data_IF_041599661787
#
_entry.id   IF_041599661787
#
_cell.length_a   1.000
_cell.length_b   1.000
_cell.length_c   1.000
_cell.angle_alpha   90.00
_cell.angle_beta   90.00
_cell.angle_gamma   90.00
#
_symmetry.space_group_name_H-M   'P 1'
#
loop_
_entity.id
_entity.type
_entity.pdbx_description
1 polymer ?
#
# COMPACT_ATOMS: atom_id res chain seq x y z
N UNK A 1 2.93 23.19 -21.01
CA UNK A 1 2.98 22.00 -21.45
C UNK A 1 2.76 20.83 -22.65
N UNK A 2 0.77 20.82 -22.76
CA UNK A 2 0.41 20.07 -23.97
C UNK A 2 0.92 21.06 -25.43
N UNK A 3 0.73 22.21 -25.58
CA UNK A 3 0.95 23.15 -26.47
C UNK A 3 2.69 23.19 -26.72
N UNK A 4 3.58 23.21 -26.40
CA UNK A 4 4.99 22.81 -26.11
C UNK A 4 4.80 21.58 -26.73
N UNK A 5 4.44 20.23 -26.82
CA UNK A 5 4.70 18.72 -26.68
C UNK A 5 5.73 18.43 -25.31
N UNK A 6 5.97 18.79 -24.20
CA UNK A 6 6.24 18.76 -23.07
C UNK A 6 5.88 17.69 -22.21
N UNK A 7 5.40 16.73 -22.97
CA UNK A 7 4.06 15.34 -22.19
C UNK A 7 4.28 14.36 -21.97
N UNK A 8 5.57 13.82 -22.17
CA UNK A 8 6.32 12.64 -21.99
C UNK A 8 8.10 12.71 -21.35
N UNK A 9 7.99 11.47 -20.57
CA UNK A 9 9.25 11.94 -19.77
C UNK A 9 10.45 12.35 -20.81
N UNK A 10 10.81 12.19 -21.85
CA UNK A 10 12.17 12.45 -22.58
C UNK A 10 12.01 13.80 -23.49
N UNK A 11 10.74 14.27 -23.38
CA UNK A 11 10.52 15.83 -23.83
C UNK A 11 9.81 16.80 -22.51
N UNK A 12 9.99 16.57 -21.46
CA UNK A 12 9.67 16.94 -20.66
C UNK A 12 10.23 17.12 -18.99
N UNK A 13 10.24 17.36 -18.09
CA UNK A 13 11.13 17.98 -16.95
C UNK A 13 10.20 17.51 -15.42
N UNK A 14 8.75 17.47 -15.92
CA UNK A 14 7.99 17.14 -14.22
C UNK A 14 7.88 16.15 -14.01
N UNK A 15 8.57 14.85 -14.65
CA UNK A 15 8.59 13.37 -14.46
C UNK A 15 9.54 13.08 -13.26
N UNK A 16 11.29 14.13 -13.87
CA UNK A 16 12.65 14.18 -13.25
C UNK A 16 12.33 14.43 -11.74
N UNK A 17 11.42 15.89 -12.16
CA UNK A 17 11.65 16.71 -10.95
C UNK A 17 10.69 16.51 -9.78
N UNK A 18 9.35 15.61 -10.07
CA UNK A 18 8.66 14.41 -9.25
C UNK A 18 9.65 13.22 -8.25
N UNK A 19 10.17 12.40 -9.46
CA UNK A 19 11.16 11.54 -8.49
C UNK A 19 11.70 12.30 -7.55
N UNK A 20 12.74 13.21 -7.87
CA UNK A 20 13.18 13.88 -6.88
C UNK A 20 13.05 14.22 -5.91
N UNK A 21 11.44 14.86 -6.27
CA UNK A 21 10.94 15.62 -4.87
C UNK A 21 10.24 14.61 -3.86
N UNK A 22 9.66 13.37 -4.67
CA UNK A 22 9.70 12.43 -4.15
C UNK A 22 10.09 11.60 -3.24
N UNK A 23 11.38 11.39 -3.52
CA UNK A 23 12.82 10.59 -3.02
C UNK A 23 13.12 11.76 -1.87
N UNK A 24 13.10 13.01 -1.72
CA UNK A 24 13.23 13.65 -0.62
C UNK A 24 12.10 13.52 0.33
N UNK A 25 11.50 14.01 -0.07
CA UNK A 25 9.97 13.59 1.02
C UNK A 25 9.90 12.24 1.46
N UNK A 26 9.73 11.40 0.94
CA UNK A 26 9.94 9.46 1.39
C UNK A 26 11.66 9.50 2.41
N UNK A 27 12.20 10.13 2.27
CA UNK A 27 13.11 10.22 2.66
C UNK A 27 14.33 9.10 2.32
N UNK A 28 14.51 8.62 0.85
CA UNK A 28 15.21 8.08 0.36
C UNK A 28 15.95 8.34 -0.72
N UNK A 29 16.88 7.68 -0.91
CA UNK A 29 17.92 8.18 -2.62
C UNK A 29 17.37 8.50 -3.81
N UNK A 30 16.41 7.39 -4.17
CA UNK A 30 16.02 7.68 -5.15
C UNK A 30 14.77 7.41 -5.39
N UNK A 31 13.99 7.86 -6.70
CA UNK A 31 12.48 7.49 -7.01
C UNK A 31 12.72 7.05 -8.39
N UNK A 32 11.28 6.61 -8.96
CA UNK A 32 10.97 6.24 -10.43
C UNK A 32 10.09 6.39 -10.29
N UNK A 33 9.63 7.33 -11.37
CA UNK A 33 7.83 7.64 -11.45
C UNK A 33 7.41 6.57 -12.62
N UNK A 34 6.47 5.78 -12.15
CA UNK A 34 5.29 5.36 -13.29
C UNK A 34 3.86 5.24 -13.14
N UNK A 35 3.38 4.40 -14.47
CA UNK A 35 1.99 4.40 -14.16
C UNK A 35 1.01 4.08 -14.01
N UNK A 36 1.17 3.21 -12.78
CA UNK A 36 0.76 2.56 -11.56
C UNK A 36 0.99 1.74 -10.52
N UNK A 37 0.61 1.78 -9.73
CA UNK A 37 1.01 1.29 -8.28
C UNK A 37 1.22 -0.56 -8.64
N UNK A 38 0.11 -1.54 -9.75
CA UNK A 38 0.35 -2.54 -9.61
C UNK A 38 2.12 -2.48 -10.50
N UNK A 39 2.43 -2.18 -11.49
CA UNK A 39 3.46 -1.76 -11.77
C UNK A 39 4.63 -1.60 -11.16
N UNK A 40 4.53 -0.54 -10.11
CA UNK A 40 5.82 -0.53 -8.59
C UNK A 40 5.82 -1.72 -8.17
N UNK A 41 5.06 -2.92 -7.74
CA UNK A 41 5.39 -3.97 -7.33
C UNK A 41 5.86 -4.93 -8.48
N UNK A 42 5.53 -5.02 -9.62
CA UNK A 42 6.44 -5.62 -10.77
C UNK A 42 7.71 -5.20 -11.21
N UNK A 43 8.10 -4.00 -11.26
CA UNK A 43 8.96 -3.59 -11.35
C UNK A 43 10.46 -3.77 -10.17
N UNK A 44 10.08 -3.97 -8.93
CA UNK A 44 10.23 -4.01 -7.48
C UNK A 44 10.70 -5.11 -7.67
N UNK A 45 9.78 -6.84 -8.03
CA UNK A 45 10.28 -8.18 -8.25
C UNK A 45 11.05 -8.30 -9.26
N UNK A 46 11.23 -8.15 -10.42
CA UNK A 46 11.65 -8.23 -11.90
C UNK A 46 13.08 -7.44 -11.26
N UNK A 47 13.32 -6.46 -10.81
CA UNK A 47 14.30 -6.13 -10.61
C UNK A 47 15.39 -6.57 -9.33
N UNK A 48 14.87 -7.27 -8.21
CA UNK A 48 15.03 -8.38 -7.51
C UNK A 48 15.20 -9.56 -7.76
N UNK A 49 15.28 -10.08 -9.01
CA UNK A 49 15.55 -11.28 -9.54
C UNK A 49 14.27 -12.31 -9.33
N UNK A 50 13.31 -12.23 -8.59
CA UNK A 50 12.02 -12.48 -8.24
C UNK A 50 11.58 -13.16 -9.62
N UNK A 51 11.35 -14.31 -9.66
CA UNK A 51 10.94 -14.95 -10.84
C UNK A 51 10.54 -16.96 -10.43
N UNK A 52 10.26 -17.85 -11.53
CA UNK A 52 10.20 -18.96 -11.05
C UNK A 52 11.12 -19.93 -10.37
N UNK A 53 10.05 -20.70 -9.60
CA UNK A 53 10.83 -21.45 -8.46
C UNK A 53 10.95 -20.44 -6.84
N UNK A 54 10.55 -19.41 -7.17
CA UNK A 54 10.72 -18.09 -5.95
C UNK A 54 9.23 -18.08 -5.31
N UNK A 55 9.32 -18.39 -3.94
CA UNK A 55 8.45 -17.90 -3.24
C UNK A 55 8.63 -16.32 -2.23
N UNK A 56 6.89 -15.71 -2.49
CA UNK A 56 6.71 -14.25 -2.49
C UNK A 56 5.84 -14.35 -1.11
N UNK A 57 6.34 -14.36 0.77
CA UNK A 57 5.51 -14.60 1.58
C UNK A 57 4.96 -12.86 1.14
N UNK A 58 3.50 -12.71 1.56
CA UNK A 58 2.38 -11.75 1.49
C UNK A 58 1.51 -11.88 2.07
N UNK A 59 0.82 -10.63 2.66
CA UNK A 59 -0.45 -10.50 3.33
C UNK A 59 -1.51 -11.10 2.66
N UNK A 60 -2.16 -12.17 3.50
CA UNK A 60 -3.72 -12.71 2.62
C UNK A 60 -4.83 -11.06 3.10
N UNK A 61 -4.86 -9.72 3.69
CA UNK A 61 -5.41 -9.10 3.75
C UNK A 61 -4.86 -8.12 3.32
N UNK A 62 -5.61 -7.70 1.72
CA UNK A 62 -4.58 -6.66 0.88
C UNK A 62 -5.59 -6.62 -0.44
N UNK A 63 -5.34 -5.78 -1.36
CA UNK A 63 -5.73 -5.47 -2.45
C UNK A 63 -5.15 -6.76 -3.53
N UNK A 64 -5.76 -7.23 -4.66
CA UNK A 64 -5.30 -8.01 -5.10
C UNK A 64 -3.97 -8.43 -5.71
N UNK A 65 -3.95 -6.64 -6.18
CA UNK A 65 -1.83 -6.65 -7.04
C UNK A 65 -0.84 -6.61 -6.18
N UNK A 66 -1.22 -7.34 -4.99
CA UNK A 66 -0.17 -7.27 -4.15
C UNK A 66 0.47 -8.79 -4.13
N UNK A 67 -0.61 -9.79 -4.46
CA UNK A 67 -0.15 -10.98 -5.03
C UNK A 67 -0.43 -11.70 -6.29
N UNK A 68 -1.19 -11.02 -6.78
CA UNK A 68 -1.01 -11.18 -8.69
C UNK A 68 0.19 -10.37 -9.11
N UNK A 69 1.04 -9.82 -9.12
CA UNK A 69 2.21 -9.04 -9.17
C UNK A 69 3.36 -10.35 -8.62
N UNK A 70 2.99 -11.06 -7.85
CA UNK A 70 4.10 -12.44 -7.93
C UNK A 70 3.98 -13.21 -8.64
N UNK A 71 2.51 -13.67 -8.92
CA UNK A 71 2.38 -14.65 -10.23
C UNK A 71 2.95 -13.90 -11.42
N UNK A 72 2.33 -12.90 -11.45
CA UNK A 72 2.93 -12.24 -12.76
C UNK A 72 4.30 -12.47 -13.21
N UNK A 73 5.15 -12.23 -11.85
CA UNK A 73 6.76 -12.20 -12.09
C UNK A 73 7.26 -13.85 -11.73
N UNK A 74 6.20 -14.64 -12.12
CA UNK A 74 6.40 -16.18 -11.91
C UNK A 74 6.44 -16.79 -11.14
N UNK A 75 6.41 -15.94 -9.82
CA UNK A 75 6.67 -16.77 -8.88
C UNK A 75 5.67 -17.23 -7.76
N UNK A 76 5.47 -17.78 -6.44
CA UNK A 76 4.40 -18.25 -5.70
C UNK A 76 4.33 -17.42 -4.61
N UNK A 77 2.96 -16.74 -4.75
CA UNK A 77 2.57 -16.27 -3.81
C UNK A 77 2.23 -16.97 -2.35
N UNK A 78 3.10 -16.66 -1.71
CA UNK A 78 2.63 -17.33 0.20
C UNK A 78 2.14 -16.69 0.83
N UNK A 79 0.94 -17.02 1.52
CA UNK A 79 0.03 -16.22 2.14
C UNK A 79 0.29 -15.94 4.06
N UNK A 80 0.69 -15.14 4.45
CA UNK A 80 0.80 -15.11 5.58
C UNK A 80 -0.46 -14.17 6.65
N UNK A 81 -0.82 -15.02 7.70
CA UNK A 81 -1.96 -13.84 8.60
C UNK A 81 -1.41 -13.04 9.06
N UNK A 82 -2.58 -12.16 9.85
CA UNK A 82 -1.85 -10.77 10.40
C UNK A 82 -2.14 -10.26 11.59
N UNK A 83 -1.43 -9.70 12.57
CA UNK A 83 -1.84 -9.03 13.29
C UNK A 83 -3.33 -8.22 13.85
N UNK A 84 -4.44 -8.62 14.73
CA UNK A 84 -5.34 -8.23 15.22
C UNK A 84 -5.55 -6.80 14.95
N UNK A 85 -4.78 -6.42 15.53
CA UNK A 85 -4.73 -4.62 15.74
C UNK A 85 -4.16 -3.64 14.35
N UNK A 86 -2.88 -4.05 13.96
CA UNK A 86 -2.53 -3.35 12.77
C UNK A 86 -3.25 -3.68 11.78
N UNK A 87 -3.84 -4.87 11.95
CA UNK A 87 -4.30 -5.81 10.70
C UNK A 87 -2.94 -6.38 9.45
N UNK A 88 -2.04 -6.12 9.86
CA UNK A 88 0.00 -5.79 8.98
C UNK A 88 -0.24 -7.85 8.90
N UNK A 89 0.84 -8.05 8.22
CA UNK A 89 1.52 -9.40 8.48
C UNK A 89 3.28 -8.74 9.54
N UNK A 90 3.26 -9.54 10.06
CA UNK A 90 4.25 -9.91 11.51
C UNK A 90 5.43 -10.80 11.22
N UNK A 91 6.64 -10.64 11.71
CA UNK A 91 7.58 -11.78 11.50
C UNK A 91 7.61 -12.85 12.37
N UNK A 92 6.58 -13.19 13.16
CA UNK A 92 6.29 -14.16 13.48
C UNK A 92 5.44 -15.02 12.69
N UNK A 93 4.42 -13.81 11.83
CA UNK A 93 3.37 -14.43 11.02
C UNK A 93 4.33 -14.99 9.42
N UNK A 94 4.95 -14.19 9.15
CA UNK A 94 6.20 -14.23 8.21
C UNK A 94 7.05 -15.78 8.07
N UNK A 95 7.69 -16.04 10.17
CA UNK A 95 8.24 -16.93 9.91
C UNK A 95 7.42 -18.59 10.08
N UNK A 96 6.32 -18.40 9.98
CA UNK A 96 5.35 -19.56 10.56
C UNK A 96 4.81 -20.12 9.03
N UNK A 97 5.73 -19.25 8.08
CA UNK A 97 4.95 -19.77 6.06
C UNK A 97 6.36 -19.43 5.32
N UNK A 98 7.18 -19.38 6.32
CA UNK A 98 8.65 -19.79 5.24
C UNK A 98 8.93 -20.88 4.63
N UNK A 99 9.84 -20.97 4.20
CA UNK A 99 10.54 -22.57 3.18
C UNK A 99 12.10 -21.79 2.59
N UNK A 100 13.10 -22.87 2.27
CA UNK A 100 13.98 -22.53 1.77
C UNK A 100 13.87 -22.25 0.44
N UNK A 101 12.81 -22.20 -0.22
CA UNK A 101 12.61 -21.43 -1.28
C UNK A 101 11.94 -19.75 -1.09
N UNK A 102 11.72 -19.58 -0.07
CA UNK A 102 11.48 -18.12 0.04
C UNK A 102 12.49 -17.28 -0.34
N UNK A 103 12.25 -16.26 -1.36
CA UNK A 103 13.15 -15.25 -1.68
C UNK A 103 13.00 -13.71 -1.24
N UNK A 104 11.52 -13.36 -1.11
CA UNK A 104 10.88 -12.32 -0.77
C UNK A 104 9.60 -11.98 0.16
N UNK A 105 9.37 -10.61 0.94
CA UNK A 105 8.42 -10.74 1.51
C UNK A 105 7.80 -8.58 0.84
N UNK A 106 6.29 -9.07 0.83
CA UNK A 106 6.16 -7.90 0.37
C UNK A 106 5.30 -7.02 1.78
N UNK A 107 5.76 -6.40 2.42
CA UNK A 107 4.49 -6.15 3.80
C UNK A 107 3.59 -4.69 2.63
N UNK A 108 2.82 -5.16 3.24
CA UNK A 108 1.47 -3.77 2.74
C UNK A 108 1.31 -3.27 4.25
N UNK A 109 1.50 -1.97 3.83
CA UNK A 109 1.25 -0.97 5.26
C UNK A 109 -0.62 -0.56 4.87
N UNK A 110 -1.23 -1.27 5.50
CA UNK A 110 -2.49 -1.35 5.63
C UNK A 110 -3.43 -0.10 6.42
N UNK A 111 -4.09 0.56 5.25
CA UNK A 111 -4.69 1.45 6.05
C UNK A 111 -4.66 2.82 6.18
N UNK A 112 -2.91 2.73 6.01
CA UNK A 112 -1.98 3.86 6.33
C UNK A 112 -1.13 3.35 7.63
N UNK A 113 -1.30 2.14 8.20
CA UNK A 113 -0.64 1.44 9.33
C UNK A 113 0.57 0.89 8.77
N UNK A 114 2.21 1.23 9.27
CA UNK A 114 3.24 0.76 9.21
C UNK A 114 2.77 -0.74 9.65
N UNK A 115 3.60 -1.40 9.02
CA UNK A 115 4.09 -3.17 9.49
C UNK A 115 5.30 -2.72 10.56
N UNK A 116 5.58 -3.20 11.96
CA UNK A 116 6.28 -3.62 12.35
C UNK A 116 7.69 -4.04 11.66
N UNK A 117 8.58 -3.49 11.22
CA UNK A 117 9.69 -3.25 10.60
C UNK A 117 11.14 -3.65 10.97
N UNK A 118 10.94 -3.17 12.14
CA UNK A 118 12.65 -3.59 12.65
C UNK A 118 12.30 -4.87 12.79
N UNK A 119 11.50 -6.16 13.55
CA UNK A 119 11.80 -7.24 13.42
C UNK A 119 11.60 -8.07 12.33
N UNK A 120 10.64 -7.66 11.34
CA UNK A 120 10.58 -7.90 9.91
C UNK A 120 12.29 -7.79 9.32
N UNK A 121 12.57 -7.15 9.14
CA UNK A 121 13.82 -7.07 8.32
C UNK A 121 15.12 -7.31 9.09
N UNK A 122 15.38 -7.91 10.56
CA UNK A 122 15.93 -8.77 11.25
C UNK A 122 15.56 -10.31 10.50
N UNK A 123 14.67 -10.31 10.50
CA UNK A 123 14.32 -11.76 10.48
C UNK A 123 14.75 -12.32 8.69
N UNK A 124 14.32 -11.18 7.68
CA UNK A 124 15.01 -10.62 6.46
C UNK A 124 16.25 -10.99 6.19
N UNK A 125 17.08 -10.14 7.12
CA UNK A 125 18.53 -10.41 6.69
C UNK A 125 19.06 -11.74 7.34
N UNK A 126 18.78 -11.99 8.25
CA UNK A 126 19.12 -13.87 8.71
C UNK A 126 18.94 -14.52 7.85
N UNK A 127 18.14 -14.36 6.75
CA UNK A 127 17.36 -15.44 5.65
C UNK A 127 17.84 -15.09 4.70
N UNK A 128 18.74 -13.96 4.03
CA UNK A 128 19.01 -13.60 2.72
C UNK A 128 17.94 -12.88 2.13
N UNK A 129 16.82 -12.61 2.50
CA UNK A 129 15.47 -12.07 1.82
C UNK A 129 14.83 -10.72 1.64
N UNK A 130 14.93 -10.40 0.41
CA UNK A 130 14.35 -9.04 0.12
C UNK A 130 12.96 -8.63 0.73
N UNK A 131 13.03 -7.38 0.86
CA UNK A 131 11.86 -6.51 1.60
C UNK A 131 10.76 -5.64 0.63
N UNK A 132 10.30 -5.60 0.36
CA UNK A 132 9.36 -4.94 -0.64
C UNK A 132 8.15 -4.30 0.31
N UNK A 133 8.12 -2.87 0.60
CA UNK A 133 6.95 -1.62 1.42
C UNK A 133 6.28 -1.93 0.14
N UNK A 134 4.40 -2.42 -0.14
CA UNK A 134 3.80 -1.81 -0.37
C UNK A 134 2.65 -0.88 0.21
N UNK A 135 3.64 0.31 0.09
CA UNK A 135 3.04 1.59 0.23
C UNK A 135 1.52 2.16 -0.31
N UNK A 136 1.01 1.46 -1.18
CA UNK A 136 -0.13 2.26 -1.95
C UNK A 136 -1.36 2.78 -1.27
N UNK A 137 -1.41 2.72 0.28
CA UNK A 137 -2.13 3.05 1.14
C UNK A 137 -1.52 3.89 2.80
N UNK A 138 -0.38 4.25 2.33
CA UNK A 138 0.36 4.54 3.46
C UNK A 138 1.22 6.05 3.17
N UNK A 139 1.07 6.91 2.10
CA UNK A 139 1.45 8.51 1.71
C UNK A 139 1.76 9.25 3.34
N UNK A 140 2.74 9.09 3.84
CA UNK A 140 2.97 10.21 4.94
C UNK A 140 2.84 9.00 6.63
N UNK A 141 2.89 7.98 6.28
CA UNK A 141 3.15 6.97 7.12
C UNK A 141 4.87 6.91 7.72
N UNK A 142 4.75 6.59 8.99
CA UNK A 142 6.04 6.50 9.45
C UNK A 142 6.16 5.92 10.60
N UNK A 143 7.39 4.59 10.38
CA UNK A 143 7.58 3.89 11.81
C UNK A 143 9.28 4.22 12.37
N UNK A 144 9.01 4.11 13.56
CA UNK A 144 9.70 5.03 14.34
C UNK A 144 10.38 6.10 14.38
N UNK A 145 10.45 7.09 13.32
CA UNK A 145 10.90 8.31 12.95
C UNK A 145 10.96 8.11 11.41
N UNK A 146 11.32 6.73 10.70
CA UNK A 146 11.65 6.87 8.95
C UNK A 146 10.23 6.75 8.48
N UNK A 147 10.40 6.96 7.63
CA UNK A 147 9.12 7.13 6.43
C UNK A 147 9.34 6.06 6.01
N UNK A 148 7.51 5.24 5.53
CA UNK A 148 7.53 3.99 5.37
C UNK A 148 7.91 4.11 3.45
N UNK A 149 8.29 2.86 3.14
CA UNK A 149 8.80 3.03 1.86
C UNK A 149 10.28 3.29 1.34
N UNK A 150 11.21 3.78 3.12
CA UNK A 150 12.57 4.00 3.07
C UNK A 150 13.47 2.67 4.15
N UNK A 151 12.82 2.44 4.49
CA UNK A 151 13.42 0.45 5.26
C UNK A 151 13.74 -0.54 4.56
N UNK A 152 12.42 -0.85 3.96
CA UNK A 152 12.80 -2.08 3.13
C UNK A 152 14.07 -1.61 1.86
N UNK A 153 13.91 -2.83 1.18
CA UNK A 153 14.78 -2.72 0.33
C UNK A 153 13.85 -2.28 -1.11
N UNK A 154 13.01 -2.01 -1.03
CA UNK A 154 12.10 -1.45 -2.39
C UNK A 154 11.00 -0.75 -1.62
N UNK A 155 10.47 0.51 -1.85
CA UNK A 155 9.29 0.87 -1.40
C UNK A 155 8.23 0.86 -2.76
N UNK A 156 6.62 0.11 -2.84
CA UNK A 156 6.56 0.69 -4.09
C UNK A 156 4.93 1.75 -3.40
N UNK A 157 4.87 2.24 -4.87
CA UNK A 157 3.73 3.33 -4.44
C UNK A 157 2.50 3.55 -5.50
N UNK A 158 1.67 3.52 -4.87
CA UNK A 158 0.11 4.07 -5.89
C UNK A 158 -0.32 5.53 -5.82
N UNK A 159 -0.48 6.12 -6.93
CA UNK A 159 -1.42 7.04 -7.00
C UNK A 159 -2.69 7.24 -7.65
N UNK A 160 -3.51 6.05 -7.84
CA UNK A 160 -4.63 5.63 -7.75
C UNK A 160 -5.72 6.75 -7.73
N UNK A 161 -7.05 6.85 -7.70
CA UNK A 161 -8.02 7.98 -7.76
C UNK A 161 -8.12 8.02 -6.24
N UNK A 162 -8.50 6.76 -5.56
CA UNK A 162 -9.15 6.73 -3.98
C UNK A 162 -7.82 6.75 -3.57
N UNK A 163 -6.64 7.07 -3.32
CA UNK A 163 -5.50 6.89 -2.73
C UNK A 163 -5.12 8.50 -1.92
N UNK A 164 -4.49 7.85 -0.88
CA UNK A 164 -4.37 9.64 -0.02
C UNK A 164 -3.80 10.64 -0.97
N UNK A 165 -3.23 10.46 -2.03
CA UNK A 165 -2.42 10.84 -3.01
C UNK A 165 -2.90 10.18 -4.54
N UNK A 166 -2.88 11.15 -5.56
CA UNK A 166 -3.45 10.89 -6.79
C UNK A 166 -2.85 11.13 -8.01
N UNK A 167 -2.40 11.15 -9.19
CA UNK A 167 -1.78 11.71 -9.98
C UNK A 167 -2.34 11.78 -11.07
N UNK A 168 -4.08 12.00 -10.91
CA UNK A 168 -5.39 12.48 -12.18
C UNK A 168 -5.82 11.25 -12.50
N UNK A 169 -5.77 10.21 -11.24
CA UNK A 169 -6.58 8.84 -11.48
C UNK A 169 -5.67 7.52 -10.99
N UNK A 170 -4.38 7.80 -12.32
CA UNK A 170 -3.51 6.63 -12.22
C UNK A 170 -1.89 7.23 -12.00
N UNK A 171 -1.15 6.19 -11.57
CA UNK A 171 0.10 6.72 -11.67
C UNK A 171 0.63 5.97 -10.17
N UNK A 172 2.25 5.72 -9.95
CA UNK A 172 2.86 4.95 -9.11
C UNK A 172 3.85 5.54 -9.09
N UNK A 173 5.25 4.75 -8.11
CA UNK A 173 6.55 5.58 -8.05
C UNK A 173 6.97 4.24 -7.05
N UNK A 174 8.55 3.44 -7.67
CA UNK A 174 9.34 3.05 -6.22
C UNK A 174 10.32 3.91 -5.94
N UNK A 175 10.43 3.54 -4.99
CA UNK A 175 12.00 4.30 -4.23
C UNK A 175 12.79 3.23 -3.29
N UNK A 176 14.06 3.66 -3.15
CA UNK A 176 15.04 2.56 -3.00
C UNK A 176 16.12 3.88 -2.15
N UNK A 177 17.03 3.03 -1.32
CA UNK A 177 18.28 3.65 -0.82
C UNK A 177 19.56 2.58 -2.14
N UNK A 178 19.17 1.77 -2.48
CA UNK A 178 20.08 1.11 -3.18
C UNK A 178 20.65 1.57 -4.58
N UNK A 179 21.57 2.11 -5.64
CA UNK A 179 22.02 2.61 -6.56
C UNK A 179 21.58 1.43 -7.55
N UNK A 180 22.24 0.56 -7.72
CA UNK A 180 22.13 -0.62 -8.19
C UNK A 180 20.83 -1.27 -8.77
N UNK A 181 20.03 -1.04 -7.83
CA UNK A 181 18.74 -2.05 -7.93
C UNK A 181 17.97 -0.59 -8.60
N UNK A 182 18.06 0.73 -8.03
CA UNK A 182 17.34 1.84 -8.92
C UNK A 182 17.61 1.78 -10.23
N UNK A 183 19.42 1.47 -11.27
CA UNK A 183 19.31 1.50 -12.25
C UNK A 183 18.85 0.64 -12.89
N UNK A 184 18.64 -0.50 -12.24
CA UNK A 184 17.83 -1.88 -12.49
C UNK A 184 16.16 -1.19 -13.18
N UNK A 185 15.71 -0.96 -12.02
CA UNK A 185 14.47 -0.56 -12.15
C UNK A 185 13.81 0.32 -12.99
N UNK A 186 15.10 1.12 -13.03
CA UNK A 186 14.90 2.44 -14.32
C UNK A 186 14.75 1.94 -15.73
N UNK A 187 16.05 1.06 -16.01
CA UNK A 187 15.98 0.08 -17.19
C UNK A 187 14.67 -0.69 -17.86
N UNK A 188 14.73 -1.15 -16.63
CA UNK A 188 13.01 -1.74 -16.98
C UNK A 188 11.47 -1.46 -17.18
N UNK A 189 11.44 -0.12 -16.23
CA UNK A 189 10.65 1.24 -16.87
C UNK A 189 11.23 1.13 -18.30
N UNK A 190 12.20 1.50 -18.96
CA UNK A 190 12.09 2.19 -20.18
C UNK A 190 12.89 1.29 -21.29
N UNK A 191 11.98 0.52 -21.98
CA UNK A 191 12.47 -0.75 -22.32
C UNK A 191 14.07 -1.40 -22.45
N UNK A 192 14.30 -1.41 -20.83
CA UNK A 192 15.26 -2.15 -21.04
C UNK A 192 17.20 -0.72 -21.33
N UNK A 193 16.64 0.42 -21.11
CA UNK A 193 18.07 1.68 -21.89
C UNK A 193 19.10 1.39 -20.45
N UNK A 194 19.95 1.04 -20.71
CA UNK A 194 21.04 1.57 -19.60
C UNK A 194 21.44 3.02 -19.09
N UNK A 195 21.07 3.15 -17.62
CA UNK A 195 21.49 4.39 -17.29
C UNK A 195 22.94 4.96 -17.97
N UNK A 196 23.73 3.95 -17.58
CA UNK A 196 25.48 4.79 -17.90
C UNK A 196 25.29 5.05 -19.04
N UNK A 197 24.74 3.49 -19.79
CA UNK A 197 24.97 4.01 -21.55
C UNK A 197 24.38 4.98 -22.23
N UNK A 198 23.44 6.13 -21.32
CA UNK A 198 22.79 7.00 -21.62
C UNK A 198 22.97 8.26 -20.77
N UNK A 199 23.69 8.20 -20.31
CA UNK A 199 24.06 9.50 -19.09
C UNK A 199 25.63 9.41 -18.79
N UNK A 200 26.03 8.59 -18.46
CA UNK A 200 27.86 7.88 -18.36
C UNK A 200 28.64 7.90 -19.21
N UNK A 201 27.88 7.01 -20.35
CA UNK A 201 28.81 6.93 -21.13
C UNK A 201 28.92 7.55 -22.75
N UNK A 202 30.14 7.83 -23.31
CA UNK A 202 30.26 8.57 -24.50
C UNK A 202 29.22 7.28 -25.42
N UNK A 203 28.39 7.84 -26.38
CA UNK A 203 27.58 7.39 -27.48
C UNK A 203 27.47 8.37 -28.60
N UNK A 204 27.63 7.51 -29.92
CA UNK A 204 27.18 8.24 -30.95
C UNK A 204 25.66 9.17 -30.98
N UNK A 205 25.37 10.15 -31.81
CA UNK A 205 23.55 11.21 -31.03
C UNK A 205 22.59 9.75 -32.37
N UNK A 206 21.56 10.08 -31.04
CA UNK A 206 20.48 8.99 -31.18
C UNK A 206 20.74 7.79 -29.77
N UNK A 207 19.00 7.07 -29.94
CA UNK A 207 18.71 5.89 -29.37
C UNK A 207 19.61 4.59 -30.00
N UNK A 208 20.47 4.81 -30.25
CA UNK A 208 21.24 3.24 -30.95
C UNK A 208 22.20 3.22 -29.83
N UNK A 209 22.27 1.52 -29.35
CA UNK A 209 23.12 0.13 -28.69
C UNK A 209 23.26 1.06 -27.06
N UNK A 210 21.48 1.63 -26.82
CA UNK A 210 21.50 2.00 -25.78
C UNK A 210 20.74 1.07 -24.57
N UNK A 211 20.30 -0.15 -25.29
CA UNK A 211 19.54 -1.17 -24.86
C UNK A 211 20.14 -2.11 -24.13
N UNK A 212 20.42 -2.28 -23.06
CA UNK A 212 21.60 -3.64 -22.53
C UNK A 212 20.62 -5.10 -21.86
N UNK A 213 19.39 -4.51 -21.46
CA UNK A 213 18.21 -5.61 -21.24
C UNK A 213 16.79 -5.61 -21.75
N UNK A 214 16.09 -6.50 -21.18
CA UNK A 214 14.74 -6.37 -21.63
C UNK A 214 14.24 -5.53 -20.83
N UNK A 215 13.10 -4.67 -21.22
CA UNK A 215 12.69 -4.17 -20.49
C UNK A 215 10.97 -3.73 -21.25
N UNK A 216 10.06 -2.96 -20.65
CA UNK A 216 9.14 -2.46 -21.34
C UNK A 216 8.66 -0.66 -21.59
N UNK A 217 7.48 0.02 -21.70
CA UNK A 217 7.26 1.01 -21.60
C UNK A 217 6.02 1.10 -20.25
N UNK A 218 6.80 1.43 -19.31
CA UNK A 218 5.95 2.06 -17.98
C UNK A 218 6.00 3.48 -17.30
N UNK A 219 6.19 3.76 -18.20
CA UNK A 219 7.02 5.66 -18.02
C UNK A 219 5.30 6.31 -17.32
N UNK A 220 5.85 7.23 -16.54
CA UNK A 220 4.60 8.05 -16.16
C UNK A 220 4.50 9.25 -16.78
N UNK A 221 3.28 9.69 -17.49
CA UNK A 221 2.91 11.16 -18.34
C UNK A 221 3.71 12.55 -17.82
N UNK A 222 4.34 13.46 -18.10
CA UNK A 222 4.27 14.46 -17.73
C UNK A 222 3.17 15.29 -17.10
N UNK A 223 1.80 15.03 -16.88
CA UNK A 223 0.70 15.65 -17.17
C UNK A 223 0.67 15.02 -15.34
N UNK A 224 0.55 14.01 -15.63
CA UNK A 224 0.74 13.50 -14.55
C UNK A 224 1.62 13.56 -12.74
N UNK A 225 2.86 13.56 -13.51
CA UNK A 225 3.75 14.32 -12.65
C UNK A 225 3.81 15.55 -12.23
N UNK A 226 3.40 16.28 -13.00
CA UNK A 226 2.65 18.18 -12.20
C UNK A 226 1.91 17.83 -11.26
N UNK A 227 0.54 17.28 -11.52
CA UNK A 227 -0.87 17.02 -10.21
C UNK A 227 0.18 16.24 -9.39
N UNK A 228 1.21 15.06 -9.21
CA UNK A 228 2.17 14.48 -8.49
C UNK A 228 2.33 15.65 -7.89
N UNK A 229 3.71 16.15 -8.01
CA UNK A 229 3.86 17.40 -7.11
C UNK A 229 2.92 18.62 -7.01
N UNK A 230 2.02 19.31 -7.22
CA UNK A 230 1.33 19.43 -6.85
C UNK A 230 0.44 19.00 -5.55
N UNK A 231 0.55 17.80 -5.62
CA UNK A 231 -0.71 17.13 -4.24
C UNK A 231 0.66 16.62 -3.52
N UNK A 232 1.93 16.63 -3.92
CA UNK A 232 2.97 16.43 -2.82
C UNK A 232 2.74 17.38 -1.70
N UNK A 233 2.99 18.64 -2.20
CA UNK A 233 3.18 20.12 -1.56
C UNK A 233 1.91 20.24 -0.67
N UNK A 234 0.82 19.30 -0.46
CA UNK A 234 -0.28 19.43 -0.01
C UNK A 234 -0.33 18.12 1.69
N UNK A 235 0.60 17.47 1.06
CA UNK A 235 0.55 15.87 2.08
C UNK A 235 0.38 16.58 3.81
N UNK A 236 1.25 17.71 4.20
CA UNK A 236 1.25 17.81 5.32
C UNK A 236 -0.18 18.08 6.01
N UNK A 237 -0.80 18.44 5.37
CA UNK A 237 -1.95 19.50 5.22
C UNK A 237 -3.27 18.55 5.51
N UNK A 238 -2.91 17.78 4.71
CA UNK A 238 -3.65 16.18 4.19
C UNK A 238 -3.78 15.05 5.45
N UNK A 239 -2.39 15.06 6.10
CA UNK A 239 -2.36 14.18 6.97
C UNK A 239 -2.67 14.51 8.20
N UNK A 240 -2.13 15.79 9.12
CA UNK A 240 -2.86 16.06 10.08
C UNK A 240 -4.52 16.15 9.81
N UNK A 241 -5.13 16.47 8.67
CA UNK A 241 -6.70 16.29 8.81
C UNK A 241 -7.37 14.86 8.85
N UNK A 242 -6.43 13.96 7.94
CA UNK A 242 -7.00 12.58 8.07
C UNK A 242 -7.09 11.71 9.15
N UNK A 243 -5.94 12.46 10.21
CA UNK A 243 -5.29 11.68 11.41
C UNK A 243 -6.32 12.37 12.52
N UNK A 244 -7.19 13.43 12.57
CA UNK A 244 -7.95 14.22 13.05
C UNK A 244 -9.38 13.71 12.88
N UNK A 245 -9.66 13.06 11.85
CA UNK A 245 -11.32 12.76 11.50
C UNK A 245 -10.70 11.56 11.70
N UNK A 246 -9.68 10.43 11.27
CA UNK A 246 -9.41 9.15 12.33
C UNK A 246 -10.12 9.74 13.71
N UNK A 247 -9.34 10.26 14.76
CA UNK A 247 -9.24 10.42 15.65
C UNK A 247 -10.66 10.20 16.43
N UNK A 248 -11.52 11.61 15.94
CA UNK A 248 -12.46 11.81 16.09
C UNK A 248 -13.28 10.26 15.93
N UNK A 249 -13.30 9.82 15.03
CA UNK A 249 -14.41 8.11 15.00
C UNK A 249 -13.64 7.44 15.97
N UNK A 250 -12.27 7.18 16.11
CA UNK A 250 -11.81 6.30 16.99
C UNK A 250 -12.27 6.57 18.87
N UNK A 251 -12.40 7.93 19.14
CA UNK A 251 -13.05 8.94 20.14
C UNK A 251 -14.31 8.14 20.41
N UNK A 252 -15.17 8.19 19.15
CA UNK A 252 -16.51 8.04 19.18
C UNK A 252 -16.91 6.48 19.30
N UNK A 253 -15.85 6.06 18.71
CA UNK A 253 -16.12 4.06 18.64
C UNK A 253 -15.68 3.60 19.89
N UNK A 254 -14.71 4.12 20.55
CA UNK A 254 -14.23 4.08 22.12
C UNK A 254 -14.86 3.70 23.18
N UNK A 255 -16.36 5.16 22.69
CA UNK A 255 -17.46 5.22 23.74
C UNK A 255 -18.42 4.00 23.40
N UNK A 256 -18.34 2.91 22.96
CA UNK A 256 -19.27 1.72 22.56
C UNK A 256 -18.49 0.83 22.93
N UNK A 257 -18.87 -0.69 23.76
CA UNK A 257 -18.34 -1.48 24.50
C UNK A 257 -18.33 -2.54 23.25
N UNK A 258 -19.22 -2.58 22.31
CA UNK A 258 -19.34 -3.83 21.16
C UNK A 258 -18.26 -3.37 20.18
N UNK A 259 -17.66 -2.18 20.38
CA UNK A 259 -16.68 -2.19 19.23
C UNK A 259 -15.13 -1.69 19.75
N UNK A 260 -14.37 -2.41 19.04
CA UNK A 260 -12.95 -2.22 19.58
C UNK A 260 -12.50 -1.47 18.77
N UNK A 261 -11.38 -0.84 19.01
CA UNK A 261 -10.43 0.40 18.51
C UNK A 261 -9.10 0.18 18.83
N UNK A 262 -8.60 0.06 17.33
CA UNK A 262 -6.71 -0.45 17.41
C UNK A 262 -6.03 0.89 18.12
N UNK A 263 -5.23 0.13 18.81
CA UNK A 263 -4.46 0.68 19.34
C UNK A 263 -2.82 1.05 18.18
N UNK A 264 -2.87 2.05 18.01
CA UNK A 264 -1.53 2.75 17.39
C UNK A 264 -0.39 3.11 18.23
N UNK A 265 1.03 2.39 18.05
CA UNK A 265 2.01 2.79 19.02
C UNK A 265 2.22 3.91 18.52
N UNK A 266 2.85 4.29 19.95
CA UNK A 266 3.41 6.33 19.73
C UNK A 266 4.42 6.43 19.25
N UNK A 267 5.47 5.10 18.70
CA UNK A 267 6.35 5.73 17.75
C UNK A 267 5.74 5.50 16.19
N UNK A 268 4.72 5.46 15.90
CA UNK A 268 4.35 4.92 14.49
C UNK A 268 3.87 6.28 14.40
N UNK A 269 3.50 6.72 12.91
CA UNK A 269 2.68 7.99 12.04
C UNK A 269 1.21 7.07 11.58
N UNK A 270 0.87 6.85 12.31
CA UNK A 270 -0.42 6.45 11.16
C UNK A 270 -0.65 7.90 9.80
N UNK A 271 -1.13 7.19 8.65
CA UNK A 271 -1.43 8.24 7.84
C UNK A 271 -2.76 8.09 7.20
N UNK A 272 -3.49 7.50 8.28
CA UNK A 272 -5.00 7.75 7.45
C UNK A 272 -5.63 7.66 6.65
N UNK A 273 -5.49 6.09 6.13
CA UNK A 273 -6.01 6.58 4.80
C UNK A 273 -7.22 6.21 4.61
N UNK A 274 -7.35 4.75 5.31
CA UNK A 274 -8.97 4.60 5.74
C UNK A 274 -9.07 4.25 7.23
N UNK A 275 -10.44 4.55 7.95
CA UNK A 275 -10.33 4.66 9.80
C UNK A 275 -10.87 3.08 9.79
N UNK A 276 -10.45 2.34 10.41
CA UNK A 276 -11.12 0.88 10.89
C UNK A 276 -11.57 1.08 12.61
N UNK A 277 -12.39 0.05 12.54
CA UNK A 277 -13.19 0.03 13.72
C UNK A 277 -13.42 -1.57 13.65
N UNK A 278 -13.26 -2.30 14.68
CA UNK A 278 -14.04 -3.49 15.01
C UNK A 278 -15.21 -4.29 15.89
N UNK A 279 -15.93 -4.59 14.78
CA UNK A 279 -17.24 -5.57 16.12
C UNK A 279 -16.92 -6.56 17.42
N UNK A 280 -17.29 -6.32 18.39
CA UNK A 280 -17.15 -8.03 19.21
C UNK A 280 -18.92 -8.26 18.75
N UNK A 281 -18.56 -9.11 18.07
CA UNK A 281 -19.80 -10.18 18.24
C UNK A 281 -20.79 -10.41 19.18
N UNK A 282 -19.56 -10.75 20.23
CA UNK A 282 -20.15 -11.82 21.72
C UNK A 282 -21.31 -10.65 22.70
N UNK A 283 -21.21 -9.01 22.07
CA UNK A 283 -21.86 -8.26 22.59
C UNK A 283 -23.10 -7.49 22.06
N UNK A 284 -22.99 -8.10 20.82
CA UNK A 284 -24.72 -8.05 19.61
C UNK A 284 -25.81 -9.07 20.56
N UNK A 285 -26.81 -8.19 20.18
CA UNK A 285 -28.25 -8.55 20.05
C UNK A 285 -28.46 -9.71 18.95
N UNK A 286 -29.08 -11.04 19.86
CA UNK A 286 -29.53 -11.36 18.57
C UNK A 286 -30.65 -10.95 16.87
N UNK A 287 -29.35 -11.26 16.29
CA UNK A 287 -30.30 -11.27 14.68
C UNK A 287 -29.50 -9.91 14.13
N UNK A 288 -28.47 -9.50 15.06
CA UNK A 288 -27.34 -8.22 14.46
C UNK A 288 -26.06 -8.92 14.27
N UNK A 289 -25.32 -8.52 13.19
CA UNK A 289 -24.06 -8.93 13.10
C UNK A 289 -23.19 -7.36 12.38
N UNK A 290 -22.13 -7.52 11.79
CA UNK A 290 -21.42 -6.43 10.92
C UNK A 290 -22.37 -5.58 9.73
N UNK A 291 -22.52 -6.90 9.10
CA UNK A 291 -23.08 -6.53 7.68
C UNK A 291 -24.24 -5.44 8.06
N UNK A 292 -25.56 -6.01 8.98
CA UNK A 292 -26.65 -5.30 9.47
C UNK A 292 -25.94 -3.78 9.83
N UNK A 293 -24.98 -3.56 10.73
CA UNK A 293 -24.56 -2.29 10.96
C UNK A 293 -24.07 -1.83 10.15
N UNK A 294 -23.40 -2.24 9.08
CA UNK A 294 -23.05 -1.53 8.08
C UNK A 294 -24.41 -0.84 7.18
N UNK A 295 -25.76 -1.85 6.62
CA UNK A 295 -26.59 -1.12 6.28
C UNK A 295 -27.49 -0.08 7.34
N UNK A 296 -27.63 -0.39 8.31
CA UNK A 296 -27.80 0.47 9.15
C UNK A 296 -27.33 2.27 9.39
N UNK A 297 -26.11 2.04 8.88
CA UNK A 297 -25.31 3.06 9.14
C UNK A 297 -25.77 3.68 7.47
N UNK A 298 -25.38 2.78 6.84
CA UNK A 298 -25.24 3.53 5.29
C UNK A 298 -27.00 3.94 4.86
N UNK A 299 -27.95 3.39 5.73
CA UNK A 299 -29.59 3.87 5.56
C UNK A 299 -29.82 5.63 5.94
N UNK A 300 -28.88 5.52 7.05
CA UNK A 300 -28.55 7.00 7.84
C UNK A 300 -27.79 7.94 6.92
N UNK A 301 -27.49 7.72 6.01
CA UNK A 301 -26.63 8.41 4.81
C UNK A 301 -25.35 8.40 5.51
N UNK A 302 -24.46 7.95 6.09
CA UNK A 302 -22.97 7.69 6.33
C UNK A 302 -22.52 6.57 5.44
N UNK A 303 -21.34 6.90 4.43
CA UNK A 303 -20.63 5.85 3.71
C UNK A 303 -20.20 5.24 4.58
N UNK A 304 -19.84 3.88 4.77
CA UNK A 304 -18.97 2.71 5.55
C UNK A 304 -19.16 1.26 4.66
N UNK A 305 -18.20 0.83 4.86
CA UNK A 305 -17.60 -0.33 4.56
C UNK A 305 -16.98 -1.75 5.13
N UNK A 306 -16.66 -2.94 4.55
CA UNK A 306 -16.53 -3.86 5.06
C UNK A 306 -14.40 -3.48 5.10
N UNK A 307 -14.35 -3.19 4.40
CA UNK A 307 -12.88 -2.44 3.75
C UNK A 307 -12.26 -2.84 2.98
N UNK A 308 -10.80 -3.47 3.78
CA UNK A 308 -10.44 -4.79 2.37
C UNK A 308 -10.34 -5.83 2.30
N UNK A 309 -10.31 -6.87 1.04
CA UNK A 309 -10.42 -8.04 1.09
C UNK A 309 -9.86 -8.96 2.24
N UNK A 310 -10.02 -9.72 2.98
CA UNK A 310 -9.44 -10.16 3.98
C UNK A 310 -8.65 -11.29 3.83
N UNK A 311 -9.67 -12.08 3.35
CA UNK A 311 -8.97 -13.26 2.46
C UNK A 311 -8.90 -12.79 1.12
N UNK A 312 -7.56 -13.10 0.15
CA UNK A 312 -8.07 -12.34 -1.39
C UNK A 312 -7.55 -13.55 -1.67
N UNK A 313 -6.72 -14.80 -0.90
CA UNK A 313 -6.64 -15.75 -1.87
C UNK A 313 -8.14 -16.90 -2.16
N UNK A 314 -9.41 -16.38 -1.79
CA UNK A 314 -10.51 -16.33 -1.96
C UNK A 314 -11.24 -16.09 -3.35
N UNK A 315 -10.37 -15.13 -3.90
CA UNK A 315 -10.64 -14.62 -5.10
C UNK A 315 -11.11 -15.64 -6.17
N UNK A 316 -11.34 -15.88 -7.27
CA UNK A 316 -11.78 -16.68 -8.42
C UNK A 316 -10.48 -16.53 -9.22
N UNK A 317 -9.34 -16.00 -8.81
CA UNK A 317 -8.13 -16.18 -9.38
C UNK A 317 -7.52 -17.42 -9.47
N UNK A 318 -7.37 -17.25 -8.15
CA UNK A 318 -6.57 -18.52 -7.59
C UNK A 318 -7.71 -20.14 -7.23
N UNK A 319 -8.72 -20.36 -8.26
CA UNK A 319 -9.44 -21.16 -8.50
C UNK A 319 -8.41 -22.39 -9.44
N UNK A 320 -8.16 -23.38 -9.00
CA UNK A 320 -7.77 -24.45 -9.91
C UNK A 320 -5.84 -24.41 -9.51
N UNK A 321 -5.36 -23.24 -8.64
CA UNK A 321 -4.09 -23.36 -8.12
C UNK A 321 -3.70 -23.56 -7.12
N UNK A 322 -2.30 -24.05 -6.99
CA UNK A 322 -2.10 -24.73 -5.54
C UNK A 322 -1.50 -23.24 -4.66
N UNK A 323 -2.13 -22.24 -4.57
CA UNK A 323 -2.07 -20.95 -4.10
C UNK A 323 -2.42 -20.59 -2.58
N UNK A 324 -3.57 -21.44 -2.68
CA UNK A 324 -4.22 -21.16 -0.87
C UNK A 324 -3.56 -21.98 -0.01
N UNK A 325 -3.92 -21.19 0.73
CA UNK A 325 -3.27 -22.15 2.42
C UNK A 325 -4.11 -23.17 2.28
N UNK A 326 -3.43 -24.12 3.13
CA UNK A 326 -3.87 -25.13 3.59
C UNK A 326 -5.38 -25.22 4.34
N UNK A 327 -5.21 -24.57 5.35
CA UNK A 327 -6.29 -23.58 6.30
C UNK A 327 -6.37 -22.34 6.10
N UNK A 328 -7.95 -22.31 6.56
CA UNK A 328 -8.14 -20.80 6.49
C UNK A 328 -6.98 -19.82 7.47
N UNK A 329 -6.67 -18.71 7.31
CA UNK A 329 -6.20 -17.75 8.15
C UNK A 329 -7.23 -17.04 9.20
N UNK A 330 -7.00 -17.46 10.30
CA UNK A 330 -8.06 -17.31 11.37
C UNK A 330 -8.08 -15.70 12.00
N UNK A 331 -6.85 -14.51 11.82
CA UNK A 331 -7.35 -13.59 12.20
C UNK A 331 -7.52 -12.94 11.16
N UNK A 332 -7.06 -13.33 9.80
CA UNK A 332 -7.76 -12.44 8.35
C UNK A 332 -9.42 -12.69 8.46
N UNK A 333 -9.54 -14.03 8.55
CA UNK A 333 -10.97 -13.91 8.97
C UNK A 333 -11.60 -13.23 9.11
N UNK A 334 -11.26 -13.32 10.75
CA UNK A 334 -12.28 -12.58 11.85
C UNK A 334 -12.21 -11.44 11.63
N UNK A 335 -10.70 -10.53 11.52
CA UNK A 335 -11.34 -9.11 10.74
C UNK A 335 -11.90 -8.97 9.57
N UNK A 336 -12.12 -9.71 8.78
CA UNK A 336 -12.91 -9.94 7.35
C UNK A 336 -14.34 -10.23 7.61
N UNK A 337 -14.86 -10.45 8.94
CA UNK A 337 -16.17 -10.74 9.38
C UNK A 337 -16.41 -9.41 10.69
N UNK A 338 -15.34 -8.78 10.62
CA UNK A 338 -15.88 -7.76 12.41
C UNK A 338 -15.41 -6.60 11.73
N UNK A 339 -14.97 -5.83 10.54
CA UNK A 339 -14.38 -4.33 10.25
C UNK A 339 -15.88 -3.83 9.83
N UNK A 340 -15.56 -2.60 10.09
CA UNK A 340 -16.40 -1.34 9.74
C UNK A 340 -14.89 -0.31 9.35
N UNK A 341 -15.57 0.10 8.38
CA UNK A 341 -14.16 1.08 7.46
C UNK A 341 -14.73 2.18 7.26
N UNK A 342 -14.57 3.13 7.75
CA UNK A 342 -15.00 4.82 7.41
C UNK A 342 -14.32 5.90 6.35
N UNK A 343 -14.55 6.58 5.76
CA UNK A 343 -13.84 7.61 5.42
C UNK A 343 -13.16 8.71 6.10
N UNK A 344 -11.73 9.36 5.45
CA UNK A 344 -11.66 9.73 6.39
C UNK A 344 -10.54 10.87 5.89
N UNK A 345 -11.26 11.37 4.19
CA UNK A 345 -10.69 12.18 3.23
C UNK A 345 -10.27 13.71 3.80
N UNK A 346 -9.82 14.53 3.84
CA UNK A 346 -9.34 15.79 4.17
C UNK A 346 -10.34 16.55 3.59
N UNK A 347 -10.60 16.15 2.71
CA UNK A 347 -12.39 17.80 2.39
C UNK A 347 -13.44 17.14 3.07
N UNK A 348 -13.55 16.44 4.16
CA UNK A 348 -15.13 15.89 5.12
C UNK A 348 -14.74 17.27 5.61
N UNK A 349 -15.35 18.16 5.77
CA UNK A 349 -16.27 18.83 6.96
C UNK A 349 -16.17 18.35 8.60
N UNK A 350 -16.27 18.68 9.35
CA UNK A 350 -16.55 18.63 10.78
C UNK A 350 -17.84 17.93 11.01
N UNK A 351 -18.97 18.51 10.38
CA UNK A 351 -20.25 18.05 9.97
C UNK A 351 -20.66 16.86 9.41
N UNK A 352 -19.66 16.67 8.74
CA UNK A 352 -19.61 15.39 8.08
C UNK A 352 -18.87 13.98 9.34
N UNK A 353 -17.92 14.78 9.69
CA UNK A 353 -17.53 13.63 10.76
C UNK A 353 -18.06 13.05 12.09
N UNK A 354 -18.69 14.35 12.51
CA UNK A 354 -19.71 14.81 13.91
C UNK A 354 -21.00 13.58 13.25
N UNK A 355 -21.52 14.06 12.12
CA UNK A 355 -22.74 13.28 11.93
C UNK A 355 -22.29 11.67 11.81
N UNK A 356 -20.84 11.15 11.47
CA UNK A 356 -20.43 9.96 11.16
C UNK A 356 -20.35 9.29 12.63
N UNK A 357 -20.03 10.43 13.49
CA UNK A 357 -19.41 9.58 15.17
C UNK A 357 -20.79 8.88 15.05
N UNK A 358 -21.84 10.56 15.65
CA UNK A 358 -23.43 10.47 16.06
C UNK A 358 -23.92 9.13 15.60
N UNK A 359 -24.08 8.73 14.36
CA UNK A 359 -24.25 7.89 13.43
C UNK A 359 -23.95 6.89 13.86
N UNK A 360 -22.64 6.64 14.63
CA UNK A 360 -21.91 5.37 14.62
C UNK A 360 -22.61 5.17 15.86
N UNK A 361 -22.51 5.44 16.80
CA UNK A 361 -23.05 5.66 18.40
C UNK A 361 -25.00 5.40 18.36
N UNK A 362 -25.40 6.19 17.69
CA UNK A 362 -26.69 5.19 17.69
C UNK A 362 -27.16 3.89 16.56
N UNK A 363 -26.63 3.61 16.07
CA UNK A 363 -26.20 2.16 15.62
C UNK A 363 -26.21 1.45 16.14
N UNK A 364 -25.00 1.25 17.03
CA UNK A 364 -24.40 0.59 17.98
C UNK A 364 -25.50 0.50 19.25
N UNK A 365 -26.23 1.68 19.73
CA UNK A 365 -26.70 1.30 20.63
C UNK A 365 -27.95 0.65 20.61
N UNK A 366 -28.38 0.70 19.40
CA UNK A 366 -29.76 -0.61 18.63
C UNK A 366 -29.41 -1.83 18.74
N UNK A 367 -27.83 -2.21 18.43
CA UNK A 367 -27.29 -3.18 18.00
C UNK A 367 -26.74 -3.81 19.70
N UNK A 368 -26.65 -3.62 20.52
CA UNK A 368 -26.38 -4.03 21.97
C UNK A 368 -27.30 -4.01 22.82
N UNK A 369 -27.44 -5.13 23.89
CA UNK A 369 -28.20 -4.41 24.79
C UNK A 369 -27.86 -3.62 25.93
#
# INVERSE_FOLDING_TARGET
MVLSNKVNYWTGQAGREFEKEFAAWSGTAHAIALMNGTVALDVALLALGVGQGDEVIVTSRTFLASASSIVNAGAVPVFADVDADSQNITAETIQAVMTPRTRAIICVHLAGWSCDMDPIMQLAEQHDLFVIEDCAQAHGASYKGKPVGSIGHVGAWSFCQDKIMTTGGEGGMVTTNDTALWKKMWSLKDHGKSWDAVYEREHAPGFRWLHESFGTNWRMTEMQAVIGRIQLTRMPQWQTQRLANAQAIWAAAGECSALRVPVVPADTVHAAYKCYVFVKRELLKEGWDRDRILSEIAARGVPSFSGSCSEVYLEKAFDGTDYRPAQPLAVARELGETSLMFLVHPTLTTAEIDKTCAVLQEVMALATA
#
